data_IF_092248999241
#
_entry.id   IF_092248999241
#
_cell.length_a   1.000
_cell.length_b   1.000
_cell.length_c   1.000
_cell.angle_alpha   90.00
_cell.angle_beta   90.00
_cell.angle_gamma   90.00
#
_symmetry.space_group_name_H-M   'P 1'
#
loop_
_entity.id
_entity.type
_entity.pdbx_description
1 polymer ?
#
# COMPACT_ATOMS: atom_id res chain seq x y z
N UNK A 1 -34.85 -4.63 -1.73
CA UNK A 1 -35.28 -5.42 -2.63
C UNK A 1 -33.61 -5.38 -3.43
N UNK A 2 -32.61 -6.45 -3.85
CA UNK A 2 -32.09 -6.53 -5.11
C UNK A 2 -32.69 -5.32 -6.53
N UNK A 3 -31.77 -4.87 -6.81
CA UNK A 3 -31.73 -3.46 -8.09
C UNK A 3 -32.90 -4.66 -9.30
N UNK A 4 -33.81 -4.35 -10.08
CA UNK A 4 -34.17 -5.39 -11.31
C UNK A 4 -32.62 -5.52 -12.14
N UNK A 5 -31.93 -5.31 -12.34
CA UNK A 5 -30.64 -5.17 -13.08
C UNK A 5 -30.29 -6.62 -12.80
N UNK A 6 -29.92 -6.80 -11.09
CA UNK A 6 -29.14 -7.60 -10.56
C UNK A 6 -29.34 -8.99 -11.46
N UNK A 7 -30.54 -9.77 -11.95
CA UNK A 7 -30.64 -10.89 -12.29
C UNK A 7 -29.71 -11.59 -13.57
N UNK A 8 -29.46 -10.18 -14.42
CA UNK A 8 -28.47 -9.66 -15.77
C UNK A 8 -27.24 -10.22 -15.11
N UNK A 9 -27.12 -9.61 -14.04
CA UNK A 9 -25.52 -9.63 -13.84
C UNK A 9 -25.35 -10.79 -13.28
N UNK A 10 -25.85 -11.01 -12.57
CA UNK A 10 -25.68 -12.76 -11.89
C UNK A 10 -25.46 -13.73 -12.41
N UNK A 11 -26.18 -13.48 -14.19
CA UNK A 11 -25.62 -14.61 -15.12
C UNK A 11 -24.85 -14.08 -16.03
N UNK A 12 -24.76 -12.98 -15.93
CA UNK A 12 -23.56 -12.72 -16.19
C UNK A 12 -22.05 -13.05 -16.08
N UNK A 13 -21.99 -12.44 -14.45
CA UNK A 13 -20.82 -13.28 -13.57
C UNK A 13 -20.77 -14.75 -14.21
N UNK A 14 -22.02 -15.25 -13.67
CA UNK A 14 -21.21 -16.34 -13.76
C UNK A 14 -21.64 -17.59 -15.02
N UNK A 15 -21.62 -16.97 -15.84
CA UNK A 15 -21.52 -17.32 -17.37
C UNK A 15 -19.91 -17.08 -18.03
N UNK A 16 -19.40 -16.45 -17.19
CA UNK A 16 -18.19 -16.10 -17.70
C UNK A 16 -16.72 -15.94 -16.38
N UNK A 17 -17.52 -16.89 -15.41
CA UNK A 17 -16.28 -17.81 -14.55
C UNK A 17 -15.23 -18.19 -15.01
N UNK A 18 -14.90 -19.11 -15.84
CA UNK A 18 -13.88 -20.00 -16.70
C UNK A 18 -13.10 -18.50 -17.47
N UNK A 19 -14.04 -17.84 -18.14
CA UNK A 19 -13.67 -17.31 -18.76
C UNK A 19 -12.25 -15.90 -17.90
N UNK A 20 -12.99 -15.46 -16.91
CA UNK A 20 -12.31 -14.57 -16.31
C UNK A 20 -11.20 -15.15 -15.47
N UNK A 21 -11.14 -16.74 -14.59
CA UNK A 21 -9.97 -17.07 -14.45
C UNK A 21 -8.86 -17.50 -15.42
N UNK A 22 -9.57 -17.64 -16.43
CA UNK A 22 -8.51 -17.56 -17.60
C UNK A 22 -7.46 -16.49 -17.80
N UNK A 23 -8.28 -15.41 -18.19
CA UNK A 23 -8.11 -14.00 -18.23
C UNK A 23 -6.97 -13.52 -17.05
N UNK A 24 -7.29 -13.67 -16.03
CA UNK A 24 -6.39 -13.79 -14.82
C UNK A 24 -5.37 -14.47 -14.60
N UNK A 25 -5.16 -15.73 -14.70
CA UNK A 25 -3.93 -16.31 -15.27
C UNK A 25 -3.11 -15.96 -16.16
N UNK A 26 -3.51 -15.99 -17.19
CA UNK A 26 -2.67 -15.47 -18.58
C UNK A 26 -2.69 -13.27 -17.89
N UNK A 27 -2.67 -12.49 -17.51
CA UNK A 27 -2.40 -11.79 -16.53
C UNK A 27 -1.16 -11.82 -15.81
N UNK A 28 -1.50 -12.72 -14.65
CA UNK A 28 -0.68 -13.32 -13.80
C UNK A 28 0.53 -13.84 -13.88
N UNK A 29 0.54 -14.71 -15.19
CA UNK A 29 1.41 -15.13 -15.70
C UNK A 29 2.36 -14.30 -16.38
N UNK A 30 2.58 -12.65 -16.55
CA UNK A 30 3.55 -11.60 -16.42
C UNK A 30 3.74 -11.35 -15.61
N UNK A 31 5.39 -11.73 -15.10
CA UNK A 31 6.30 -10.93 -14.15
C UNK A 31 6.58 -9.46 -14.29
N UNK A 32 5.95 -9.25 -13.38
CA UNK A 32 5.90 -7.25 -13.44
C UNK A 32 6.42 -6.69 -12.48
N UNK A 33 7.21 -7.19 -11.64
CA UNK A 33 8.45 -6.55 -10.70
C UNK A 33 8.83 -4.87 -11.72
N UNK A 34 8.60 -3.89 -11.00
CA UNK A 34 9.52 -2.65 -11.75
C UNK A 34 11.38 -3.31 -11.77
N UNK A 35 11.59 -2.74 -13.15
CA UNK A 35 12.92 -2.61 -13.83
C UNK A 35 13.57 -1.38 -14.21
N UNK A 36 14.45 -1.44 -14.63
CA UNK A 36 15.18 -0.68 -15.08
C UNK A 36 14.52 0.29 -16.95
N UNK A 37 14.47 1.33 -16.45
CA UNK A 37 13.85 2.37 -17.06
C UNK A 37 14.25 1.91 -18.56
N UNK A 38 13.92 1.73 -19.86
CA UNK A 38 14.07 1.49 -21.31
C UNK A 38 12.82 2.83 -22.14
N UNK A 39 13.60 3.02 -23.43
CA UNK A 39 12.46 3.24 -24.39
C UNK A 39 10.93 2.61 -24.42
N UNK A 40 9.87 3.47 -24.27
CA UNK A 40 8.43 2.92 -24.39
C UNK A 40 8.40 1.76 -23.37
N UNK A 41 9.13 1.77 -22.27
CA UNK A 41 9.00 0.60 -20.87
C UNK A 41 9.57 1.83 -19.74
N UNK A 42 9.19 2.99 -19.62
CA UNK A 42 9.39 3.51 -18.41
C UNK A 42 9.65 3.17 -16.78
N UNK A 43 8.95 1.95 -16.39
CA UNK A 43 9.22 1.53 -15.09
C UNK A 43 9.55 -0.18 -15.68
N UNK A 44 10.15 -0.39 -16.91
CA UNK A 44 11.08 -1.55 -17.00
C UNK A 44 9.90 -2.45 -18.37
N UNK A 45 10.46 -3.58 -18.48
CA UNK A 45 9.94 -4.48 -19.40
C UNK A 45 8.73 -5.43 -18.71
N UNK A 46 8.99 -5.89 -17.85
CA UNK A 46 7.99 -6.57 -16.57
C UNK A 46 6.68 -5.65 -16.54
N UNK A 47 6.69 -4.59 -16.22
CA UNK A 47 4.97 -3.52 -16.31
C UNK A 47 4.67 -3.28 -17.38
N UNK A 48 5.50 -3.04 -18.70
CA UNK A 48 5.31 -2.74 -19.36
C UNK A 48 4.24 -4.11 -20.79
N UNK A 49 5.02 -5.27 -20.55
CA UNK A 49 4.82 -6.11 -20.49
C UNK A 49 3.57 -7.18 -19.67
N UNK A 50 3.00 -6.86 -18.81
CA UNK A 50 1.70 -7.04 -18.07
C UNK A 50 0.89 -5.91 -18.66
N UNK A 51 1.68 -4.83 -18.58
CA UNK A 51 -0.10 -3.57 -19.36
C UNK A 51 -0.14 -3.84 -20.94
N UNK A 52 0.95 -4.18 -21.51
CA UNK A 52 0.40 -4.78 -22.68
C UNK A 52 -0.63 -5.98 -23.22
N UNK A 53 -0.24 -7.26 -21.88
CA UNK A 53 -1.02 -8.37 -22.08
C UNK A 53 -2.24 -7.53 -21.13
N UNK A 54 -2.51 -6.70 -20.43
CA UNK A 54 -4.07 -6.39 -19.95
C UNK A 54 -4.84 -5.66 -20.57
N UNK A 55 -3.97 -5.09 -21.77
CA UNK A 55 -4.57 -4.09 -23.16
C UNK A 55 -5.25 -4.69 -23.99
N UNK A 56 -4.26 -6.26 -24.10
CA UNK A 56 -4.56 -7.38 -25.34
C UNK A 56 -6.14 -8.09 -24.68
N UNK A 57 -6.21 -8.31 -23.41
CA UNK A 57 -7.15 -8.93 -22.93
C UNK A 57 -8.08 -8.09 -23.57
N UNK A 58 -8.09 -7.09 -22.79
CA UNK A 58 -9.22 -5.74 -22.69
C UNK A 58 -9.96 -6.03 -24.48
N UNK A 59 -8.79 -5.78 -25.54
CA UNK A 59 -9.53 -5.51 -26.59
C UNK A 59 -9.92 -7.04 -27.43
N UNK A 60 -9.78 -8.15 -26.64
CA UNK A 60 -10.14 -9.76 -27.00
C UNK A 60 -12.01 -9.46 -26.50
N UNK A 61 -12.44 -8.45 -25.21
CA UNK A 61 -13.05 -8.52 -25.07
C UNK A 61 -14.13 -7.20 -25.29
N UNK A 62 -13.03 -7.01 -27.10
CA UNK A 62 -13.95 -5.87 -27.71
C UNK A 62 -14.08 -4.61 -27.08
N UNK A 63 -13.20 -4.20 -25.84
CA UNK A 63 -13.07 -2.70 -25.63
C UNK A 63 -12.31 -2.26 -26.65
N UNK A 64 -12.84 -0.44 -26.40
CA UNK A 64 -11.48 0.27 -27.28
C UNK A 64 -10.23 0.57 -26.38
N UNK A 65 -9.18 -0.01 -26.99
CA UNK A 65 -8.40 0.06 -26.15
C UNK A 65 -6.79 1.32 -26.09
N UNK A 66 -6.01 1.68 -25.68
CA UNK A 66 -5.02 2.48 -25.82
C UNK A 66 -4.07 2.09 -24.50
N UNK A 67 -2.63 2.74 -24.78
CA UNK A 67 -1.44 2.51 -23.95
C UNK A 67 -0.50 4.40 -24.39
N UNK A 68 -0.41 4.82 -23.35
CA UNK A 68 -0.38 6.04 -23.12
C UNK A 68 1.79 5.50 -22.83
N UNK A 69 2.26 5.18 -24.03
CA UNK A 69 3.85 5.20 -24.03
C UNK A 69 4.04 4.69 -23.15
N UNK A 70 3.65 3.14 -22.53
CA UNK A 70 4.03 2.64 -21.60
C UNK A 70 3.97 2.68 -19.81
N UNK A 71 3.81 4.01 -19.51
CA UNK A 71 3.07 4.84 -18.73
C UNK A 71 1.80 3.85 -17.94
N UNK A 72 0.68 4.05 -18.58
CA UNK A 72 -0.61 4.03 -18.38
C UNK A 72 -1.32 3.30 -19.67
N UNK A 73 -2.20 2.73 -19.45
CA UNK A 73 -3.15 2.12 -20.56
C UNK A 73 -4.36 2.55 -19.93
N UNK A 74 -5.38 2.24 -20.94
CA UNK A 74 -7.03 2.43 -20.89
C UNK A 74 -8.03 1.35 -21.58
N UNK A 75 -9.07 0.83 -21.64
CA UNK A 75 -9.81 0.19 -21.60
C UNK A 75 -11.43 1.05 -21.90
N UNK A 76 -11.72 1.68 -22.40
CA UNK A 76 -12.93 1.82 -22.78
C UNK A 76 -14.45 1.65 -23.16
N UNK A 77 -15.37 2.03 -22.94
CA UNK A 77 -16.66 1.15 -23.21
C UNK A 77 -16.98 2.04 -24.83
N UNK A 78 -16.86 3.10 -25.33
CA UNK A 78 -16.50 3.56 -26.34
C UNK A 78 -16.09 5.19 -26.33
N UNK A 79 -16.07 5.85 -27.44
CA UNK A 79 -15.15 6.99 -27.88
C UNK A 79 -15.57 7.98 -26.68
N UNK A 80 -14.72 8.91 -26.36
CA UNK A 80 -15.26 9.97 -24.94
C UNK A 80 -14.30 10.95 -25.62
N UNK A 81 -15.26 12.64 -25.78
CA UNK A 81 -15.23 13.71 -26.28
C UNK A 81 -14.14 14.37 -25.49
N UNK A 82 -13.84 15.49 -25.91
CA UNK A 82 -12.94 16.56 -25.34
C UNK A 82 -13.95 17.21 -24.71
N UNK A 83 -13.72 17.26 -22.92
CA UNK A 83 -14.40 17.51 -21.97
C UNK A 83 -15.75 17.03 -21.65
N UNK A 84 -15.57 16.20 -21.86
CA UNK A 84 -17.04 15.28 -21.60
C UNK A 84 -16.53 14.46 -20.56
N UNK A 85 -17.47 14.19 -19.41
CA UNK A 85 -17.47 13.95 -18.32
C UNK A 85 -17.48 12.32 -18.08
N UNK A 86 -16.65 11.67 -17.29
CA UNK A 86 -16.75 10.38 -17.62
C UNK A 86 -15.96 9.48 -16.07
N UNK A 87 -16.76 8.29 -16.36
CA UNK A 87 -16.75 7.57 -14.91
C UNK A 87 -14.91 6.72 -15.20
N UNK A 88 -14.56 6.51 -14.23
CA UNK A 88 -13.36 5.66 -14.24
C UNK A 88 -13.24 4.49 -13.30
N UNK A 89 -12.41 3.62 -13.56
CA UNK A 89 -11.75 2.67 -12.44
C UNK A 89 -10.50 2.72 -12.58
N UNK A 90 -9.98 2.14 -11.98
CA UNK A 90 -8.36 2.47 -11.79
C UNK A 90 -7.83 1.11 -11.04
N UNK A 91 -6.46 0.53 -11.39
CA UNK A 91 -6.02 -0.48 -11.37
C UNK A 91 -4.80 -0.28 -11.81
N UNK A 92 -3.55 -1.83 -11.27
CA UNK A 92 -2.31 -1.73 -11.64
C UNK A 92 -2.02 -3.31 -11.95
N UNK A 93 -1.33 -3.45 -12.84
CA UNK A 93 -0.28 -4.63 -13.41
C UNK A 93 0.66 -4.99 -13.08
N UNK A 94 1.52 -3.76 -12.37
CA UNK A 94 2.99 -4.14 -12.10
C UNK A 94 2.77 -5.04 -10.32
N UNK A 95 3.52 -5.37 -9.64
CA UNK A 95 3.62 -6.17 -8.29
C UNK A 95 5.02 -5.81 -8.11
N UNK A 96 4.73 -6.30 -6.16
CA UNK A 96 5.73 -6.25 -5.42
C UNK A 96 6.97 -7.91 -6.32
N UNK A 97 7.91 -7.53 -5.98
CA UNK A 97 9.02 -8.85 -5.42
C UNK A 97 8.55 -9.81 -5.01
N UNK A 98 8.66 -11.08 -5.57
CA UNK A 98 7.89 -12.50 -4.52
C UNK A 98 8.63 -12.51 -4.00
N UNK A 99 9.50 -12.39 -3.42
CA UNK A 99 10.18 -12.96 -2.02
C UNK A 99 10.63 -14.29 -2.08
N UNK A 100 10.57 -14.79 -0.64
CA UNK A 100 10.57 -16.23 -0.73
C UNK A 100 9.74 -16.53 0.17
N UNK A 101 9.71 -18.20 0.07
CA UNK A 101 8.53 -19.15 0.71
C UNK A 101 7.64 -19.08 0.35
N UNK A 102 7.92 -19.54 -1.20
CA UNK A 102 6.67 -19.63 -2.32
C UNK A 102 6.52 -21.40 -2.47
N UNK A 103 5.19 -21.98 -1.99
CA UNK A 103 5.13 -23.13 -2.32
C UNK A 103 5.18 -23.81 -3.97
N UNK A 104 5.25 -22.79 -4.92
CA UNK A 104 5.19 -23.32 -6.04
C UNK A 104 5.85 -21.97 -6.89
N UNK A 105 6.06 -22.08 -8.59
CA UNK A 105 6.37 -20.31 -9.51
C UNK A 105 5.05 -19.18 -8.60
N UNK A 106 5.50 -18.38 -8.23
CA UNK A 106 4.54 -17.21 -8.09
C UNK A 106 3.37 -16.67 -9.32
N UNK A 107 3.87 -16.93 -10.69
CA UNK A 107 3.55 -16.46 -12.09
C UNK A 107 2.90 -17.51 -12.63
N UNK A 108 2.63 -18.71 -11.74
CA UNK A 108 1.36 -19.72 -12.31
C UNK A 108 0.49 -19.93 -11.10
N UNK A 109 -0.74 -19.58 -11.81
CA UNK A 109 -2.43 -19.36 -10.83
C UNK A 109 -2.53 -20.84 -10.78
N UNK A 110 -2.22 -21.19 -9.35
CA UNK A 110 -2.91 -22.25 -8.86
C UNK A 110 -4.38 -22.47 -7.91
N UNK A 111 -5.44 -23.34 -8.54
CA UNK A 111 -6.26 -23.46 -7.73
C UNK A 111 -6.43 -24.06 -6.30
N UNK A 112 -6.94 -23.58 -5.41
CA UNK A 112 -7.01 -24.94 -4.08
C UNK A 112 -8.50 -24.41 -3.17
N UNK A 113 -9.09 -25.58 -3.42
CA UNK A 113 -10.79 -25.32 -2.22
C UNK A 113 -11.09 -23.75 -2.53
N UNK A 114 -11.32 -23.34 -3.75
CA UNK A 114 -12.10 -21.92 -4.35
C UNK A 114 -11.10 -20.71 -3.86
N UNK A 115 -9.82 -20.96 -3.94
CA UNK A 115 -8.69 -20.27 -3.71
C UNK A 115 -7.98 -19.88 -4.84
N UNK A 116 -7.54 -18.51 -5.11
CA UNK A 116 -6.67 -18.56 -6.18
C UNK A 116 -5.22 -18.21 -5.77
N UNK A 117 -4.16 -19.06 -6.04
CA UNK A 117 -3.38 -18.54 -5.73
C UNK A 117 -1.94 -18.41 -6.19
N UNK A 118 -1.13 -17.21 -6.34
CA UNK A 118 -0.48 -16.44 -6.89
C UNK A 118 -0.27 -15.17 -6.83
N UNK A 119 1.37 -14.27 -7.71
CA UNK A 119 1.55 -13.00 -7.10
C UNK A 119 0.80 -11.97 -8.17
N UNK A 120 -0.16 -10.91 -7.13
CA UNK A 120 -0.96 -10.77 -8.28
C UNK A 120 -2.19 -11.15 -8.45
N UNK A 121 -2.91 -12.31 -7.84
CA UNK A 121 -4.69 -12.76 -7.98
C UNK A 121 -5.23 -11.69 -6.95
N UNK A 122 -4.89 -11.33 -5.67
CA UNK A 122 -5.20 -10.13 -5.11
C UNK A 122 -4.76 -8.80 -5.37
N UNK A 123 -4.41 -8.64 -5.81
CA UNK A 123 -2.99 -7.36 -5.85
C UNK A 123 -2.16 -7.15 -7.24
N UNK A 124 -2.58 -6.10 -7.80
CA UNK A 124 -4.16 -6.43 -8.52
C UNK A 124 -4.40 -6.41 -10.08
N UNK A 125 -3.99 -7.36 -10.46
CA UNK A 125 -4.13 -7.77 -11.35
C UNK A 125 -5.51 -9.05 -11.70
N UNK A 126 -5.78 -9.85 -10.36
CA UNK A 126 -7.37 -10.20 -10.37
C UNK A 126 -8.26 -9.22 -10.65
N UNK A 127 -8.28 -7.89 -9.61
CA UNK A 127 -9.43 -6.96 -9.54
C UNK A 127 -9.46 -5.78 -10.96
N UNK A 128 -8.07 -5.90 -11.37
CA UNK A 128 -7.93 -5.60 -12.99
C UNK A 128 -8.64 -6.06 -14.01
N UNK A 129 -8.80 -7.45 -14.23
CA UNK A 129 -9.69 -8.06 -15.05
C UNK A 129 -11.11 -8.14 -14.38
N UNK A 130 -11.36 -8.02 -13.33
CA UNK A 130 -13.29 -7.76 -12.91
C UNK A 130 -13.68 -6.69 -13.81
N UNK A 131 -12.49 -5.33 -13.76
CA UNK A 131 -12.73 -4.48 -14.28
C UNK A 131 -13.12 -4.17 -15.45
N UNK A 132 -12.31 -4.60 -16.30
CA UNK A 132 -12.57 -5.10 -17.32
C UNK A 132 -13.85 -5.84 -18.43
N UNK A 133 -13.82 -6.95 -17.14
CA UNK A 133 -15.23 -7.67 -17.50
C UNK A 133 -16.66 -6.64 -17.01
N UNK A 134 -16.59 -6.14 -16.17
CA UNK A 134 -17.67 -5.03 -15.78
C UNK A 134 -17.86 -3.82 -17.17
N UNK A 135 -16.52 -3.56 -17.84
CA UNK A 135 -17.08 -2.76 -18.72
C UNK A 135 -17.68 -3.51 -20.36
N UNK A 136 -16.92 -4.71 -20.12
CA UNK A 136 -17.42 -5.93 -21.27
C UNK A 136 -19.41 -5.70 -21.11
N UNK A 137 -19.96 -5.74 -20.02
CA UNK A 137 -21.20 -6.56 -19.15
C UNK A 137 -22.09 -5.09 -20.06
N UNK A 138 -21.26 -3.91 -19.54
CA UNK A 138 -22.03 -2.29 -20.11
C UNK A 138 -22.32 -2.50 -21.56
N UNK A 139 -21.13 -2.93 -22.47
CA UNK A 139 -21.08 -2.43 -23.91
C UNK A 139 -22.10 -3.76 -24.06
N UNK A 140 -22.15 -4.70 -24.11
CA UNK A 140 -22.73 -6.17 -24.83
C UNK A 140 -24.03 -6.09 -24.51
N UNK A 141 -24.43 -5.85 -23.50
CA UNK A 141 -25.95 -5.42 -22.70
C UNK A 141 -26.39 -3.88 -23.39
N UNK A 142 -25.38 -3.57 -24.21
CA UNK A 142 -25.79 -1.89 -24.96
C UNK A 142 -27.05 -1.17 -24.21
N UNK A 143 -26.32 -0.97 -22.84
CA UNK A 143 -26.25 0.14 -21.85
C UNK A 143 -26.13 1.46 -22.20
N UNK A 144 -27.35 2.32 -21.94
CA UNK A 144 -27.22 3.91 -22.30
C UNK A 144 -26.10 4.47 -21.11
N UNK A 145 -24.80 5.42 -21.35
CA UNK A 145 -24.18 5.55 -20.48
C UNK A 145 -24.31 6.82 -20.28
N UNK A 146 -24.85 7.77 -19.22
CA UNK A 146 -24.77 9.11 -19.16
C UNK A 146 -23.47 9.42 -19.24
N UNK A 147 -22.38 8.77 -18.20
CA UNK A 147 -20.97 8.89 -18.55
C UNK A 147 -20.39 7.90 -18.94
N UNK A 148 -19.61 7.63 -20.17
CA UNK A 148 -18.41 6.75 -20.78
C UNK A 148 -18.00 6.17 -20.10
N UNK A 149 -17.60 5.29 -19.57
CA UNK A 149 -16.74 4.22 -18.41
C UNK A 149 -15.16 4.07 -18.99
N UNK A 150 -14.31 4.33 -18.03
CA UNK A 150 -12.74 3.98 -18.74
C UNK A 150 -12.34 3.22 -17.59
N UNK A 151 -11.71 1.82 -17.93
CA UNK A 151 -10.82 1.15 -16.97
C UNK A 151 -9.76 1.67 -17.38
N UNK A 152 -8.98 2.44 -16.34
CA UNK A 152 -7.56 2.82 -16.49
C UNK A 152 -6.53 1.93 -15.67
N UNK A 153 -5.63 1.59 -16.24
CA UNK A 153 -4.23 0.34 -16.28
C UNK A 153 -3.01 0.80 -15.57
N UNK A 154 -2.58 0.92 -14.19
CA UNK A 154 -1.43 1.46 -14.20
C UNK A 154 -0.25 0.56 -14.22
N UNK A 155 0.95 0.90 -14.27
CA UNK A 155 2.07 0.15 -14.26
C UNK A 155 3.43 0.73 -13.24
N UNK A 156 3.01 1.03 -12.22
CA UNK A 156 4.04 1.81 -11.29
C UNK A 156 3.55 2.51 -9.48
N UNK A 157 2.50 1.20 -9.69
CA UNK A 157 1.38 1.47 -8.30
C UNK A 157 2.67 1.53 -6.73
N UNK A 158 2.97 0.02 -7.08
CA UNK A 158 3.83 -0.78 -5.50
C UNK A 158 5.07 -0.19 -5.35
N UNK A 159 5.69 1.13 -5.85
CA UNK A 159 6.43 1.59 -6.05
C UNK A 159 6.65 3.35 -5.94
N UNK A 160 6.28 4.36 -7.00
CA UNK A 160 6.13 5.27 -6.93
C UNK A 160 5.01 6.12 -7.54
N UNK A 161 3.99 5.48 -8.25
CA UNK A 161 2.82 6.22 -8.83
C UNK A 161 3.24 7.03 -9.77
N UNK A 162 4.52 7.01 -10.48
CA UNK A 162 4.47 7.80 -11.65
C UNK A 162 3.81 7.90 -12.77
N UNK A 163 3.23 6.66 -12.91
CA UNK A 163 2.25 6.29 -13.92
C UNK A 163 0.97 7.25 -13.93
N UNK A 164 0.47 7.70 -12.72
CA UNK A 164 -0.67 8.57 -12.61
C UNK A 164 -0.42 9.89 -12.68
N UNK A 165 0.78 9.83 -12.22
CA UNK A 165 1.37 11.60 -12.64
C UNK A 165 1.32 11.98 -13.92
N UNK A 166 1.66 10.93 -14.99
CA UNK A 166 1.77 11.35 -16.28
C UNK A 166 0.66 11.28 -16.71
N UNK A 167 -0.14 10.43 -16.19
CA UNK A 167 -1.70 10.63 -16.28
C UNK A 167 -2.55 11.98 -16.46
N UNK A 168 -2.17 12.25 -15.06
CA UNK A 168 -2.65 13.49 -15.03
C UNK A 168 -2.00 14.77 -15.13
N UNK A 169 -0.75 14.78 -15.52
CA UNK A 169 0.01 15.66 -16.33
C UNK A 169 -0.46 16.09 -18.29
N UNK A 170 -0.74 14.78 -18.31
CA UNK A 170 -1.36 15.07 -20.02
C UNK A 170 -3.03 14.22 -20.44
N UNK A 171 -3.96 13.88 -19.64
CA UNK A 171 -5.46 13.25 -19.77
C UNK A 171 -6.12 14.07 -18.95
N UNK A 172 -7.17 14.29 -19.42
CA UNK A 172 -8.53 14.77 -18.96
C UNK A 172 -8.71 14.03 -17.68
N UNK A 173 -9.05 14.05 -16.67
CA UNK A 173 -8.89 13.66 -15.16
C UNK A 173 -10.96 12.98 -15.16
N UNK A 174 -11.15 11.47 -14.50
CA UNK A 174 -12.52 11.54 -14.67
C UNK A 174 -13.59 12.28 -14.15
N UNK A 175 -14.59 12.83 -13.91
CA UNK A 175 -15.39 13.08 -12.81
C UNK A 175 -15.85 12.24 -12.02
N UNK A 176 -15.54 10.91 -11.95
CA UNK A 176 -15.51 10.26 -10.16
C UNK A 176 -14.64 8.91 -11.06
N UNK A 177 -14.12 8.29 -9.82
CA UNK A 177 -12.67 7.47 -10.38
C UNK A 177 -13.31 6.65 -8.90
N UNK A 178 -13.16 4.90 -8.76
CA UNK A 178 -12.62 4.04 -7.77
C UNK A 178 -11.66 3.41 -8.62
N UNK A 179 -11.03 2.61 -7.36
CA UNK A 179 -9.74 1.89 -6.81
C UNK A 179 -10.29 0.55 -6.61
N UNK A 180 -9.98 -0.22 -7.41
CA UNK A 180 -10.27 -1.59 -6.59
C UNK A 180 -9.11 -2.45 -5.60
N UNK A 181 -8.27 -1.43 -5.09
CA UNK A 181 -6.82 -2.00 -4.74
C UNK A 181 -6.94 -2.21 -3.02
N UNK A 182 -8.13 -2.08 -2.80
CA UNK A 182 -8.19 -1.89 -1.26
C UNK A 182 -9.33 -2.67 -0.72
N UNK A 183 -10.38 -2.71 0.84
CA UNK A 183 -10.88 -2.97 1.44
C UNK A 183 -12.12 -2.68 0.91
N UNK A 184 -13.14 -4.02 0.89
CA UNK A 184 -14.81 -2.86 0.88
C UNK A 184 -15.09 -2.36 2.41
N UNK A 185 -15.90 -2.01 2.54
CA UNK A 185 -16.55 -1.31 1.29
C UNK A 185 -16.63 -0.13 0.51
N UNK A 186 -16.41 0.63 1.48
CA UNK A 186 -15.59 2.24 0.57
C UNK A 186 -14.74 2.85 1.42
N UNK A 187 -13.28 2.78 1.17
CA UNK A 187 -12.09 3.67 1.70
C UNK A 187 -12.66 4.90 1.02
N UNK A 188 -13.08 6.15 1.98
CA UNK A 188 -13.28 7.51 1.39
C UNK A 188 -12.39 8.86 1.94
N UNK A 189 -11.08 8.01 2.42
CA UNK A 189 -10.30 8.77 2.88
C UNK A 189 -8.94 7.95 3.28
N UNK A 190 -7.68 8.81 3.27
CA UNK A 190 -6.23 7.81 3.43
C UNK A 190 -5.41 9.06 4.36
N UNK A 191 -4.95 8.36 5.15
CA UNK A 191 -3.78 9.76 6.23
C UNK A 191 -2.80 10.12 5.26
N UNK A 192 -2.62 11.69 5.75
CA UNK A 192 -1.23 12.03 5.50
C UNK A 192 -0.03 11.29 5.34
N UNK A 193 1.22 11.23 5.00
CA UNK A 193 2.75 10.35 5.48
C UNK A 193 3.30 11.68 5.51
N UNK A 194 4.04 11.38 6.56
CA UNK A 194 5.28 12.10 6.51
C UNK A 194 6.29 10.85 6.99
N UNK A 195 7.89 11.11 6.59
CA UNK A 195 8.84 10.27 6.49
C UNK A 195 9.88 11.23 6.12
N UNK A 196 11.30 10.66 6.66
CA UNK A 196 13.05 10.88 6.97
C UNK A 196 13.79 10.21 7.60
N UNK A 197 14.60 10.78 7.87
CA UNK A 197 16.22 10.25 8.57
C UNK A 197 16.12 10.89 9.65
N UNK A 198 16.64 10.38 10.79
CA UNK A 198 16.87 11.48 12.17
C UNK A 198 18.64 11.06 11.84
N UNK A 199 19.42 11.75 11.57
CA UNK A 199 21.17 11.43 11.26
C UNK A 199 21.49 12.50 12.80
N UNK A 200 22.50 11.32 13.10
CA UNK A 200 23.50 11.74 13.81
C UNK A 200 24.75 12.18 13.71
N UNK A 201 25.18 13.57 14.39
CA UNK A 201 26.74 13.82 14.27
C UNK A 201 27.79 12.40 13.46
N UNK A 202 28.88 13.05 13.35
CA UNK A 202 30.24 11.65 12.59
C UNK A 202 30.00 11.06 14.56
N UNK A 203 30.19 9.48 14.25
CA UNK A 203 30.34 9.24 15.57
C UNK A 203 32.03 8.84 16.23
N UNK A 204 32.79 9.78 16.34
CA UNK A 204 34.13 9.32 16.53
C UNK A 204 34.74 8.48 17.68
N UNK A 205 35.41 7.79 17.91
CA UNK A 205 35.82 7.29 19.07
C UNK A 205 34.63 6.40 19.64
N UNK A 206 33.39 6.07 19.30
CA UNK A 206 32.30 5.98 19.95
C UNK A 206 32.48 4.28 20.08
N UNK A 207 31.46 3.17 20.91
CA UNK A 207 31.75 2.33 21.23
C UNK A 207 30.95 1.54 20.22
N UNK A 208 30.06 2.62 19.61
CA UNK A 208 29.33 1.78 18.44
C UNK A 208 30.14 1.28 17.25
N UNK A 209 30.14 -0.23 16.92
CA UNK A 209 31.08 -0.48 15.48
C UNK A 209 30.05 -0.17 14.13
N UNK A 210 29.07 -0.97 14.09
CA UNK A 210 28.15 -0.84 13.44
C UNK A 210 26.39 -0.88 14.30
N UNK A 211 25.58 -0.62 13.40
CA UNK A 211 24.02 -0.74 13.72
C UNK A 211 23.24 -1.38 12.48
N UNK A 212 22.19 -1.89 12.65
CA UNK A 212 21.55 -2.31 11.33
C UNK A 212 20.45 -3.16 11.84
N UNK A 213 19.34 -2.47 11.28
CA UNK A 213 17.82 -3.08 11.71
C UNK A 213 17.32 -2.75 10.86
N UNK A 214 15.90 -3.53 10.15
CA UNK A 214 14.71 -3.54 9.43
C UNK A 214 15.10 -3.76 8.27
N UNK A 215 14.03 -3.77 6.86
CA UNK A 215 13.85 -4.16 5.92
C UNK A 215 13.15 -3.07 4.70
N UNK A 216 12.74 -2.41 5.45
CA UNK A 216 11.24 -1.35 4.87
C UNK A 216 11.49 0.09 5.94
N UNK A 217 11.11 1.20 5.24
CA UNK A 217 10.78 2.11 6.06
C UNK A 217 9.26 2.13 6.78
N UNK A 218 8.53 1.44 6.20
CA UNK A 218 7.31 1.44 6.29
C UNK A 218 6.68 0.24 7.21
N UNK A 219 7.64 -0.44 7.70
CA UNK A 219 7.65 -1.46 8.69
C UNK A 219 8.33 -1.75 9.96
N UNK A 220 7.70 -2.28 11.25
CA UNK A 220 7.97 -1.99 12.48
C UNK A 220 9.42 -3.42 12.41
N UNK A 221 10.44 -3.22 12.73
CA UNK A 221 11.82 -4.01 12.63
C UNK A 221 11.56 -5.42 13.55
N UNK A 222 11.42 -6.50 13.35
CA UNK A 222 11.40 -7.36 14.78
C UNK A 222 13.06 -8.42 14.61
N UNK A 223 14.23 -7.55 13.89
CA UNK A 223 15.62 -7.94 13.95
C UNK A 223 16.16 -6.74 13.97
N UNK A 224 17.21 -6.54 14.46
CA UNK A 224 18.18 -5.76 14.60
C UNK A 224 19.64 -6.46 15.23
N UNK A 225 20.84 -5.72 14.98
CA UNK A 225 21.84 -5.65 15.36
C UNK A 225 22.55 -4.66 15.33
N UNK A 226 23.28 -4.83 16.47
CA UNK A 226 24.60 -3.76 17.17
C UNK A 226 25.68 -3.79 17.69
N UNK A 227 27.02 -3.98 16.85
CA UNK A 227 28.36 -4.16 17.28
C UNK A 227 29.15 -3.11 17.90
N UNK A 228 29.65 -3.42 19.30
CA UNK A 228 29.95 -2.75 20.26
C UNK A 228 31.45 -3.28 20.56
N UNK A 229 32.36 -2.05 21.11
CA UNK A 229 33.96 -2.47 21.07
C UNK A 229 34.09 -2.90 22.29
N UNK A 230 33.20 -3.32 22.68
CA UNK A 230 33.13 -4.02 24.60
C UNK A 230 32.44 -5.09 24.86
N UNK A 231 33.30 -5.77 25.89
CA UNK A 231 32.86 -7.46 26.42
C UNK A 231 31.57 -7.24 26.82
N UNK A 232 31.07 -8.34 26.28
CA UNK A 232 29.17 -8.98 27.32
C UNK A 232 29.50 -8.00 28.55
N UNK A 233 30.04 -8.19 29.45
CA UNK A 233 30.00 -8.01 30.76
C UNK A 233 30.12 -6.59 30.95
N UNK A 234 30.38 -5.42 30.06
CA UNK A 234 29.67 -4.59 30.17
C UNK A 234 28.78 -3.95 29.70
N UNK A 235 27.84 -4.99 29.11
CA UNK A 235 26.01 -4.54 28.93
C UNK A 235 25.08 -5.00 29.61
N UNK A 236 24.61 -4.33 30.13
CA UNK A 236 23.05 -4.68 31.23
C UNK A 236 22.12 -5.44 29.88
N UNK A 237 21.63 -6.98 30.62
CA UNK A 237 20.48 -7.72 30.01
C UNK A 237 19.85 -6.60 30.34
N UNK A 238 18.79 -6.43 28.95
CA UNK A 238 17.60 -6.36 28.84
C UNK A 238 16.48 -7.07 28.15
N UNK A 239 15.23 -7.08 28.09
CA UNK A 239 14.04 -7.69 27.83
C UNK A 239 14.25 -7.79 26.14
N UNK A 240 14.47 -8.40 25.39
CA UNK A 240 14.01 -9.00 23.98
C UNK A 240 15.52 -8.55 23.47
N UNK A 241 16.16 -9.22 24.17
CA UNK A 241 18.30 -8.32 23.43
C UNK A 241 19.19 -9.92 24.05
N UNK A 242 19.70 -10.13 23.01
CA UNK A 242 21.19 -11.56 23.29
C UNK A 242 22.23 -10.44 22.85
N UNK A 243 23.40 -11.77 23.36
CA UNK A 243 24.61 -10.93 23.22
C UNK A 243 25.33 -12.46 22.50
N UNK A 244 26.03 -11.71 21.70
CA UNK A 244 26.90 -12.74 20.77
C UNK A 244 28.49 -11.89 20.91
N UNK A 245 29.21 -13.19 21.10
CA UNK A 245 30.71 -13.18 20.90
C UNK A 245 30.82 -12.44 19.26
N UNK A 246 31.72 -11.44 19.11
CA UNK A 246 32.06 -10.57 17.56
C UNK A 246 33.57 -11.45 17.85
N UNK A 247 34.24 -10.64 16.67
CA UNK A 247 35.78 -10.59 16.40
C UNK A 247 36.78 -9.57 17.48
N UNK A 248 37.73 -9.60 17.26
CA UNK A 248 38.39 -8.22 17.66
C UNK A 248 38.34 -8.36 19.68
N UNK A 249 37.18 -8.87 20.01
CA UNK A 249 36.59 -8.96 21.60
C UNK A 249 35.32 -7.75 21.31
N UNK A 250 34.80 -7.55 19.99
CA UNK A 250 33.39 -6.87 20.47
C UNK A 250 32.43 -7.75 20.60
N UNK A 251 30.95 -7.31 20.81
CA UNK A 251 29.98 -8.04 21.31
C UNK A 251 28.68 -7.27 20.29
N UNK A 252 28.29 -8.64 19.64
CA UNK A 252 27.05 -8.26 18.97
C UNK A 252 25.98 -8.61 19.82
N UNK A 253 25.03 -7.28 19.85
CA UNK A 253 24.01 -6.77 20.50
C UNK A 253 22.51 -7.27 19.27
N UNK A 254 21.84 -8.28 19.46
CA UNK A 254 20.53 -8.62 19.02
C UNK A 254 19.46 -8.40 19.22
N UNK A 255 18.50 -7.68 18.51
CA UNK A 255 17.18 -7.49 19.44
C UNK A 255 16.45 -8.34 18.42
N UNK A 256 15.32 -8.63 19.45
CA UNK A 256 14.43 -9.77 19.14
C UNK A 256 13.05 -8.98 19.39
N UNK A 257 12.30 -8.22 18.35
CA UNK A 257 10.59 -7.61 18.24
C UNK A 257 9.93 -8.72 17.70
N UNK A 258 8.87 -7.71 17.67
CA UNK A 258 7.63 -8.21 16.63
C UNK A 258 6.81 -7.03 15.49
N UNK A 259 7.33 -7.58 14.17
CA UNK A 259 7.06 -6.77 13.38
C UNK A 259 5.48 -6.56 13.03
N UNK A 260 5.56 -5.46 12.26
CA UNK A 260 3.79 -4.87 11.48
C UNK A 260 3.96 -3.91 10.77
N UNK A 261 2.69 -3.41 10.37
CA UNK A 261 2.78 -2.06 9.59
C UNK A 261 2.98 -0.79 9.94
N UNK A 262 3.36 0.45 9.29
CA UNK A 262 3.77 1.59 10.45
C UNK A 262 2.22 2.34 10.23
N UNK A 263 1.27 1.91 9.75
CA UNK A 263 0.06 2.42 10.07
C UNK A 263 -1.10 1.74 10.83
N UNK A 264 -0.32 0.73 11.15
CA UNK A 264 -1.27 -0.38 12.23
C UNK A 264 -0.13 -0.75 13.00
N UNK A 265 0.91 -0.20 13.98
CA UNK A 265 1.62 -0.62 14.79
C UNK A 265 1.37 -0.61 16.39
N UNK A 266 0.16 -1.31 16.12
CA UNK A 266 -0.43 -1.62 17.60
C UNK A 266 -0.21 -3.08 17.75
N UNK A 267 0.13 -3.55 19.18
CA UNK A 267 0.90 -4.48 19.84
C UNK A 267 2.39 -5.40 19.06
N UNK A 268 2.83 -4.47 18.41
CA UNK A 268 4.08 -4.17 17.43
C UNK A 268 5.62 -4.38 18.60
N UNK A 269 6.66 -4.84 18.38
CA UNK A 269 7.45 -4.54 19.24
C UNK A 269 8.87 -4.04 18.36
N UNK A 270 9.19 -3.07 18.48
CA UNK A 270 10.54 -2.44 17.64
C UNK A 270 12.19 -3.04 17.90
N UNK A 271 12.87 -3.53 17.21
CA UNK A 271 13.51 -4.83 18.18
C UNK A 271 15.42 -3.53 18.09
N UNK A 272 14.86 -2.35 17.31
CA UNK A 272 15.95 -1.34 17.02
C UNK A 272 15.85 -0.49 18.58
N UNK A 273 14.56 -0.20 18.91
CA UNK A 273 14.42 0.47 20.15
C UNK A 273 14.22 -0.64 21.29
N UNK A 274 14.88 -1.48 21.58
CA UNK A 274 15.30 -2.85 22.64
C UNK A 274 16.59 -2.60 22.25
N UNK A 275 17.70 -2.34 21.19
CA UNK A 275 19.16 -2.34 21.32
C UNK A 275 19.25 -0.64 21.92
N UNK A 276 18.73 0.16 21.56
CA UNK A 276 18.73 1.38 22.32
C UNK A 276 18.41 1.68 23.29
N UNK A 277 17.53 0.97 23.99
CA UNK A 277 17.09 0.97 25.74
C UNK A 277 18.64 -0.13 26.23
N UNK A 278 18.88 -1.09 25.68
CA UNK A 278 20.37 -1.48 26.28
C UNK A 278 21.17 -0.98 26.23
N UNK A 279 21.66 -0.28 25.34
CA UNK A 279 22.84 0.69 25.56
C UNK A 279 22.59 1.79 26.50
N UNK A 280 21.67 2.41 26.26
CA UNK A 280 21.31 3.82 27.10
C UNK A 280 21.65 3.22 28.88
N UNK A 281 20.78 1.94 29.10
CA UNK A 281 20.83 1.44 30.10
C UNK A 281 22.32 0.82 30.88
N UNK A 282 23.30 0.38 29.52
CA UNK A 282 24.24 0.12 30.38
C UNK A 282 25.08 0.74 30.78
N UNK A 283 25.19 2.38 30.11
CA UNK A 283 25.96 3.40 30.36
C UNK A 283 27.04 3.75 30.02
N UNK A 284 27.25 3.04 28.94
CA UNK A 284 28.84 2.46 28.23
C UNK A 284 29.22 3.45 26.97
N UNK A 285 27.76 4.15 26.23
CA UNK A 285 28.33 4.76 25.43
C UNK A 285 29.17 6.64 24.97
N UNK A 286 29.63 6.96 24.30
CA UNK A 286 30.33 8.39 24.64
C UNK A 286 29.32 9.54 24.68
N UNK A 287 29.23 10.61 25.25
CA UNK A 287 28.19 11.75 24.93
C UNK A 287 27.73 11.64 24.01
N UNK A 288 28.31 11.61 22.82
CA UNK A 288 27.74 11.71 21.53
C UNK A 288 26.52 10.55 21.10
N UNK A 289 27.18 9.04 21.00
CA UNK A 289 26.08 8.29 20.70
C UNK A 289 24.81 8.35 21.88
N UNK A 290 25.29 8.74 23.23
CA UNK A 290 24.20 8.72 24.14
C UNK A 290 22.96 10.17 24.19
N UNK A 291 23.42 11.46 23.63
CA UNK A 291 22.83 12.46 22.83
C UNK A 291 21.67 11.54 21.91
N UNK A 292 22.38 10.77 21.18
CA UNK A 292 21.64 10.59 19.76
C UNK A 292 20.80 9.31 19.67
N UNK A 293 21.32 8.43 20.95
CA UNK A 293 20.55 7.30 21.19
C UNK A 293 18.91 7.45 22.23
N UNK A 294 19.32 8.70 22.93
CA UNK A 294 18.21 9.46 23.81
C UNK A 294 17.32 10.10 22.65
N UNK A 295 17.14 10.64 21.64
CA UNK A 295 16.32 10.98 20.45
C UNK A 295 15.61 9.57 20.21
N UNK A 296 16.74 8.25 19.58
CA UNK A 296 15.69 6.90 19.21
C UNK A 296 15.05 6.98 20.30
N UNK A 297 15.60 7.15 21.18
CA UNK A 297 14.70 5.87 22.39
C UNK A 297 13.33 7.30 22.69
N UNK A 298 13.36 8.30 22.36
CA UNK A 298 12.09 9.25 22.37
C UNK A 298 11.01 8.61 21.00
N UNK A 299 11.49 8.96 19.96
CA UNK A 299 11.05 8.00 18.35
C UNK A 299 10.42 7.02 18.94
N UNK A 300 10.65 5.81 19.51
CA UNK A 300 10.70 4.74 20.01
C UNK A 300 9.84 4.22 21.04
N UNK A 301 9.46 5.37 21.86
CA UNK A 301 9.01 5.09 23.31
C UNK A 301 7.23 4.78 23.19
N UNK A 302 6.56 5.53 21.85
CA UNK A 302 5.35 5.34 21.77
C UNK A 302 5.33 5.29 20.30
N UNK A 303 3.99 4.63 20.00
CA UNK A 303 3.77 4.50 18.54
C UNK A 303 2.69 5.82 17.81
N UNK A 304 2.03 6.07 19.17
CA UNK A 304 1.23 7.26 18.95
C UNK A 304 1.14 9.41 18.75
N UNK A 305 3.20 8.98 18.64
CA UNK A 305 3.95 10.35 18.84
C UNK A 305 3.48 11.02 20.22
N UNK A 306 2.83 10.38 20.86
CA UNK A 306 3.48 11.34 22.61
C UNK A 306 4.30 11.94 23.14
N UNK A 307 5.19 10.97 22.81
CA UNK A 307 6.38 11.08 23.67
C UNK A 307 7.00 12.30 22.60
N UNK A 308 7.31 12.25 21.03
CA UNK A 308 7.41 13.22 20.50
C UNK A 308 6.92 14.26 20.24
N UNK A 309 5.59 15.02 21.06
CA UNK A 309 4.84 15.86 21.04
C UNK A 309 3.99 15.98 19.69
N UNK A 310 3.84 15.07 18.53
CA UNK A 310 3.35 15.44 17.63
C UNK A 310 2.03 14.91 17.67
N UNK A 311 1.14 13.87 18.59
CA UNK A 311 0.31 13.52 18.77
C UNK A 311 -1.33 14.04 17.89
N UNK A 312 -2.38 13.41 17.69
CA UNK A 312 -2.92 14.01 16.93
C UNK A 312 -4.14 13.19 16.22
N UNK A 313 -5.18 13.80 16.68
CA UNK A 313 -6.17 12.83 16.06
C UNK A 313 -7.76 13.68 15.96
N UNK A 314 -8.17 13.47 14.93
CA UNK A 314 -9.78 13.60 14.40
C UNK A 314 -10.97 12.98 14.37
N UNK A 315 -11.99 13.48 13.76
CA UNK A 315 -13.32 12.41 14.14
C UNK A 315 -13.59 11.71 12.60
N UNK A 316 -12.15 11.50 11.74
CA UNK A 316 -12.46 11.52 10.22
C UNK A 316 -11.17 10.12 10.13
N UNK A 317 -10.20 10.36 11.21
CA UNK A 317 -9.00 9.34 10.68
C UNK A 317 -8.89 8.83 12.35
N UNK A 318 -8.38 7.77 12.12
CA UNK A 318 -7.66 6.95 13.80
C UNK A 318 -6.33 8.18 13.63
N UNK A 319 -6.17 8.04 15.03
CA UNK A 319 -5.09 8.60 15.42
C UNK A 319 -3.97 8.30 14.90
N UNK A 320 -2.71 9.80 14.71
CA UNK A 320 -1.74 9.72 14.34
C UNK A 320 -0.61 8.28 14.49
N UNK A 321 0.14 7.66 13.75
CA UNK A 321 1.03 6.66 13.87
C UNK A 321 2.22 7.10 13.47
N UNK A 322 3.39 6.78 14.19
CA UNK A 322 4.72 6.90 13.86
C UNK A 322 5.63 5.64 14.52
N UNK A 323 6.66 5.13 13.63
CA UNK A 323 7.14 4.33 13.80
C UNK A 323 9.01 4.52 13.01
N UNK A 324 9.64 3.91 13.44
CA UNK A 324 11.28 3.97 13.24
C UNK A 324 11.49 2.56 12.31
N UNK A 325 11.65 2.81 11.45
CA UNK A 325 11.61 1.97 10.34
C UNK A 325 12.84 1.03 10.43
N UNK A 326 14.45 1.58 9.47
CA UNK A 326 15.69 1.33 9.13
C UNK A 326 16.60 2.00 9.46
N UNK A 327 18.04 1.14 10.21
CA UNK A 327 18.97 1.73 10.73
C UNK A 327 19.82 1.32 10.40
N UNK A 328 20.80 2.11 9.66
CA UNK A 328 22.07 1.47 9.25
C UNK A 328 23.43 2.73 9.89
N UNK A 329 24.64 2.57 10.02
CA UNK A 329 25.73 3.07 9.86
C UNK A 329 26.73 3.52 8.81
N UNK A 330 26.32 4.63 8.16
CA UNK A 330 26.90 4.92 7.12
C UNK A 330 27.97 6.37 7.60
N UNK A 331 29.02 6.16 6.63
CA UNK A 331 30.15 7.25 6.71
C UNK A 331 30.28 7.40 8.34
N UNK A 332 30.42 6.76 9.33
CA UNK A 332 30.28 6.90 10.52
C UNK A 332 29.21 7.94 11.45
N UNK A 333 27.60 7.89 10.76
CA UNK A 333 26.90 8.59 11.25
C UNK A 333 26.15 6.68 11.60
N UNK A 334 24.83 7.24 12.45
CA UNK A 334 23.79 6.72 12.55
C UNK A 334 23.12 7.02 11.70
N UNK A 335 22.06 6.70 11.13
CA UNK A 335 20.88 7.00 10.21
C UNK A 335 19.79 6.32 10.49
N UNK A 336 18.84 6.47 11.35
CA UNK A 336 17.24 6.26 11.18
C UNK A 336 16.31 6.28 10.53
N UNK A 337 15.49 5.84 9.68
CA UNK A 337 14.54 6.04 8.99
C UNK A 337 13.09 6.22 10.07
N UNK A 338 12.44 6.92 9.79
CA UNK A 338 11.03 7.21 10.83
C UNK A 338 9.79 6.52 9.02
N UNK A 339 8.86 6.37 9.87
CA UNK A 339 7.09 6.83 9.11
C UNK A 339 6.16 6.90 9.83
N UNK A 340 5.21 8.30 9.88
CA UNK A 340 5.00 8.69 10.11
C UNK A 340 3.34 9.15 9.27
N UNK A 341 2.14 7.90 9.85
CA UNK A 341 0.82 8.88 9.03
C UNK A 341 -0.26 9.16 10.43
N UNK A 342 -0.74 10.55 9.29
CA UNK A 342 -1.38 11.50 10.09
C UNK A 342 -2.49 12.20 9.44
N UNK A 343 -3.26 12.50 10.61
CA UNK A 343 -4.80 12.34 10.33
C UNK A 343 -4.90 14.46 9.71
N UNK A 344 -6.04 14.60 9.32
CA UNK A 344 -6.19 16.09 9.23
C UNK A 344 -6.25 17.16 10.01
N UNK A 345 -6.04 16.85 11.19
CA UNK A 345 -5.64 17.59 12.64
C UNK A 345 -4.41 18.08 12.50
N UNK A 346 -3.27 18.00 11.83
CA UNK A 346 -2.04 18.48 11.80
C UNK A 346 -1.39 18.15 10.29
N UNK A 347 -0.55 19.31 10.12
CA UNK A 347 -0.02 18.95 8.84
C UNK A 347 1.87 18.85 9.15
N UNK A 348 2.70 18.56 7.53
CA UNK A 348 3.42 18.27 7.49
C UNK A 348 4.63 19.21 8.33
N UNK A 349 4.44 20.41 8.07
CA UNK A 349 5.32 21.43 8.59
C UNK A 349 5.36 21.41 10.05
N UNK A 350 4.37 21.37 10.37
CA UNK A 350 4.12 21.29 12.14
C UNK A 350 4.77 19.85 12.49
N UNK A 351 4.78 18.61 11.93
CA UNK A 351 5.70 17.33 12.27
C UNK A 351 7.02 17.67 12.12
N UNK A 352 7.25 18.49 11.03
CA UNK A 352 8.72 18.61 10.76
C UNK A 352 9.48 19.61 11.41
N UNK A 353 8.57 20.83 12.09
CA UNK A 353 9.03 21.55 13.23
C UNK A 353 9.23 20.75 14.48
N UNK A 354 8.16 19.69 15.08
CA UNK A 354 8.49 19.85 16.27
C UNK A 354 9.74 18.38 16.30
N UNK A 355 9.54 17.53 15.25
CA UNK A 355 10.73 16.64 14.77
C UNK A 355 11.96 17.47 14.77
N UNK A 356 12.11 18.36 14.54
CA UNK A 356 13.67 18.92 14.36
C UNK A 356 13.88 19.60 15.60
N UNK A 357 12.96 19.80 16.70
CA UNK A 357 12.80 20.09 17.63
C UNK A 357 13.50 19.05 18.77
N UNK A 358 13.07 18.00 18.60
CA UNK A 358 13.42 16.59 18.81
C UNK A 358 14.74 16.44 18.88
N UNK A 359 15.37 16.93 17.72
CA UNK A 359 16.25 16.47 17.14
C UNK A 359 17.85 17.53 18.13
N UNK A 360 17.51 18.48 18.06
CA UNK A 360 18.25 20.25 18.75
C UNK A 360 19.40 19.51 18.34
N UNK A 361 20.38 19.40 19.02
CA UNK A 361 22.08 19.39 18.14
C UNK A 361 22.23 17.45 18.34
N UNK A 362 21.71 16.86 18.60
CA UNK A 362 21.77 15.89 18.63
C UNK A 362 21.50 15.03 17.42
N UNK A 363 20.70 15.24 16.45
CA UNK A 363 20.45 14.71 15.52
C UNK A 363 20.40 15.83 14.09
N UNK A 364 20.18 15.58 12.95
CA UNK A 364 19.31 16.19 11.64
C UNK A 364 18.47 15.40 10.97
N UNK A 365 17.78 16.04 10.93
CA UNK A 365 16.48 15.73 9.77
C UNK A 365 16.89 15.73 8.77
N UNK A 366 16.58 14.54 7.99
CA UNK A 366 17.12 14.67 6.47
C UNK A 366 16.27 14.00 5.52
N UNK A 367 16.47 13.95 4.10
CA UNK A 367 15.49 13.34 3.38
C UNK A 367 13.93 13.28 3.31
N UNK A 368 13.57 14.25 4.04
CA UNK A 368 12.16 14.65 4.50
C UNK A 368 11.56 14.91 3.14
N UNK A 369 10.05 13.22 3.56
CA UNK A 369 8.91 13.27 2.38
C UNK A 369 8.01 13.65 3.10
N UNK A 370 6.87 14.09 2.47
CA UNK A 370 5.45 14.54 3.03
C UNK A 370 4.24 14.29 1.88
N UNK A 371 2.84 14.00 2.26
CA UNK A 371 1.89 13.69 1.06
C UNK A 371 0.57 14.20 2.35
N UNK A 372 0.04 15.24 1.63
CA UNK A 372 -1.05 15.32 2.39
C UNK A 372 -2.27 14.57 2.89
N UNK A 373 -3.21 14.43 3.76
CA UNK A 373 -4.31 13.31 3.57
C UNK A 373 -5.13 14.10 2.86
N UNK A 374 -6.12 12.67 2.04
CA UNK A 374 -6.90 12.54 0.95
C UNK A 374 -8.02 12.37 1.98
N UNK A 375 -9.23 12.85 1.12
CA UNK A 375 -10.81 12.51 2.06
C UNK A 375 -11.54 13.29 1.46
N UNK A 376 -12.37 12.52 0.77
CA UNK A 376 -14.18 12.92 0.45
C UNK A 376 -15.25 12.65 1.35
N UNK A 377 -16.20 13.51 1.79
CA UNK A 377 -16.85 13.30 2.11
C UNK A 377 -17.99 12.38 2.26
N UNK A 378 -18.09 11.59 3.04
CA UNK A 378 -18.98 10.33 2.78
C UNK A 378 -20.71 10.39 2.81
N UNK A 379 -20.74 11.57 2.74
CA UNK A 379 -22.43 11.94 2.76
C UNK A 379 -22.00 12.25 0.86
N UNK A 380 -20.70 12.57 0.32
CA UNK A 380 -21.27 12.92 -0.94
C UNK A 380 -22.15 11.18 -1.84
N UNK A 381 -23.00 12.10 -3.29
CA UNK A 381 -23.83 11.28 -3.68
C UNK A 381 -23.24 9.90 -4.48
N UNK A 382 -21.67 9.89 -4.88
CA UNK A 382 -20.90 8.95 -5.34
C UNK A 382 -20.77 7.94 -4.43
N UNK A 383 -20.23 8.26 -3.00
CA UNK A 383 -20.00 7.45 -2.30
C UNK A 383 -21.13 6.48 -1.37
N UNK A 384 -22.33 7.58 -1.29
CA UNK A 384 -23.43 6.94 -0.73
C UNK A 384 -23.71 6.08 -1.95
N UNK A 385 -23.45 5.83 -2.82
CA UNK A 385 -23.67 5.08 -4.27
C UNK A 385 -23.12 3.81 -4.17
N UNK A 386 -21.96 4.17 -3.94
CA UNK A 386 -20.78 2.54 -3.73
C UNK A 386 -21.74 2.16 -2.43
N UNK A 387 -21.68 2.57 -1.45
CA UNK A 387 -21.72 2.21 0.23
C UNK A 387 -23.21 0.99 0.27
N UNK A 388 -24.38 2.16 -0.69
CA UNK A 388 -25.67 1.50 -0.69
C UNK A 388 -25.39 0.25 -1.60
N UNK A 389 -24.81 0.12 -2.54
CA UNK A 389 -24.12 -0.84 -3.57
C UNK A 389 -24.17 -1.73 -3.23
N UNK A 390 -22.79 -1.72 -1.88
CA UNK A 390 -22.31 -2.42 -1.12
C UNK A 390 -23.22 -3.60 -0.32
N UNK A 391 -24.12 -2.35 0.31
CA UNK A 391 -24.88 -3.06 1.21
C UNK A 391 -25.96 -4.20 0.68
N UNK A 392 -26.48 -3.42 -0.41
CA UNK A 392 -27.99 -4.33 -1.08
C UNK A 392 -27.51 -5.74 -1.29
N UNK A 393 -26.29 -5.87 -2.17
CA UNK A 393 -25.73 -6.72 -2.27
C UNK A 393 -25.21 -8.13 -1.36
N UNK A 394 -24.29 -7.54 -0.65
CA UNK A 394 -24.11 -8.26 0.79
C UNK A 394 -24.99 -8.99 1.92
N UNK A 395 -26.22 -7.76 1.96
CA UNK A 395 -27.18 -7.92 3.07
C UNK A 395 -26.35 -7.36 4.33
N UNK A 396 -25.29 -5.93 4.19
CA UNK A 396 -24.85 -6.06 5.45
C UNK A 396 -25.16 -4.29 5.19
N UNK A 397 -24.54 -3.67 6.65
CA UNK A 397 -24.69 -2.09 7.18
C UNK A 397 -23.57 -2.02 7.24
N UNK A 398 -22.44 -2.06 6.55
CA UNK A 398 -21.47 -1.34 6.39
C UNK A 398 -21.43 0.17 6.25
N UNK A 399 -20.63 1.20 6.12
CA UNK A 399 -19.96 2.02 6.86
C UNK A 399 -18.80 2.59 5.35
N UNK A 400 -18.51 3.79 4.87
CA UNK A 400 -17.49 4.39 4.64
C UNK A 400 -16.47 3.88 5.94
N UNK A 401 -15.20 3.97 5.37
CA UNK A 401 -14.10 3.75 6.63
C UNK A 401 -12.86 4.98 5.62
N UNK A 402 -11.94 5.19 6.93
CA UNK A 402 -10.21 5.61 6.17
C UNK A 402 -9.70 4.82 6.70
N UNK A 403 -8.55 5.10 6.30
CA UNK A 403 -7.08 4.12 6.31
C UNK A 403 -5.67 4.81 6.47
N UNK A 404 -4.98 4.06 6.93
CA UNK A 404 -3.45 4.50 7.16
C UNK A 404 -2.50 4.45 5.41
N UNK A 405 -3.13 3.88 5.12
CA UNK A 405 -2.47 3.34 3.93
C UNK A 405 -2.41 4.47 2.38
N UNK A 406 -2.34 4.12 1.13
CA UNK A 406 -2.34 5.16 0.30
C UNK A 406 -2.52 3.88 -0.89
N UNK A 407 -3.40 4.59 -1.89
CA UNK A 407 -3.67 3.84 -3.19
C UNK A 407 -3.92 5.00 -4.25
N UNK A 408 -3.97 4.78 -5.66
CA UNK A 408 -4.24 5.83 -6.67
C UNK A 408 -5.27 6.55 -6.34
N UNK A 409 -6.20 6.49 -5.77
CA UNK A 409 -6.95 7.05 -5.58
C UNK A 409 -7.04 8.67 -5.15
N UNK A 410 -5.89 8.87 -4.29
CA UNK A 410 -5.36 10.37 -3.72
C UNK A 410 -4.91 10.96 -4.99
N UNK A 411 -4.77 10.01 -6.12
CA UNK A 411 -3.96 11.46 -7.00
C UNK A 411 -5.33 12.12 -8.36
N UNK A 412 -6.27 11.67 -7.78
CA UNK A 412 -7.27 11.54 -8.63
C UNK A 412 -8.67 12.88 -7.69
N UNK A 413 -8.68 14.05 -8.32
CA UNK A 413 -9.64 15.06 -7.79
C UNK A 413 -11.13 14.49 -6.70
N UNK A 414 -11.57 13.61 -7.47
CA UNK A 414 -12.93 12.79 -6.94
C UNK A 414 -12.64 11.01 -6.85
N UNK A 415 -12.29 10.52 -6.40
CA UNK A 415 -12.00 9.36 -6.19
C UNK A 415 -12.13 8.23 -5.03
N UNK A 416 -12.58 7.11 -4.69
CA UNK A 416 -11.98 5.99 -3.36
C UNK A 416 -11.70 4.81 -3.67
N UNK A 417 -10.88 4.45 -2.94
CA UNK A 417 -11.20 2.59 -2.68
C UNK A 417 -12.39 2.02 -2.29
N UNK A 418 -12.42 1.02 -3.62
CA UNK A 418 -13.55 0.35 -2.95
C UNK A 418 -13.77 -1.06 -3.82
N UNK A 419 -13.31 -1.73 -2.86
CA UNK A 419 -12.71 -3.10 -2.72
C UNK A 419 -11.80 -4.03 -3.57
N UNK A 420 -11.72 -5.12 -3.62
CA UNK A 420 -12.40 -6.33 -3.54
C UNK A 420 -11.95 -6.87 -1.71
N UNK A 421 -10.94 -6.67 -1.47
CA UNK A 421 -10.75 -7.09 -0.28
C UNK A 421 -11.30 -7.13 0.70
N UNK A 422 -11.52 -8.69 1.57
CA UNK A 422 -12.48 -8.41 2.76
C UNK A 422 -11.48 -9.01 3.87
N UNK A 423 -11.01 -7.96 4.77
CA UNK A 423 -10.45 -8.86 5.94
C UNK A 423 -10.42 -9.26 6.93
N UNK A 424 -11.83 -9.90 7.34
CA UNK A 424 -12.53 -10.43 7.93
C UNK A 424 -12.63 -12.03 7.36
N UNK A 425 -12.03 -12.44 6.50
CA UNK A 425 -11.86 -13.98 6.14
C UNK A 425 -10.62 -14.63 6.63
N UNK A 426 -10.73 -15.20 7.34
CA UNK A 426 -9.56 -15.91 7.92
C UNK A 426 -8.55 -16.80 6.39
N UNK A 427 -7.12 -16.30 6.66
CA UNK A 427 -6.69 -17.20 5.49
C UNK A 427 -5.95 -18.29 5.70
N UNK A 428 -6.73 -19.50 4.76
CA UNK A 428 -6.24 -20.44 5.06
C UNK A 428 -4.59 -20.89 5.08
N UNK A 429 -4.36 -22.06 5.57
CA UNK A 429 -2.53 -22.44 5.83
C UNK A 429 -1.71 -22.19 4.36
N UNK A 430 -2.98 -22.49 3.80
CA UNK A 430 -1.84 -22.89 1.95
C UNK A 430 -1.70 -21.64 1.35
N UNK A 431 -2.62 -20.11 2.04
CA UNK A 431 -2.34 -18.83 1.27
C UNK A 431 -1.78 -18.14 2.39
N UNK A 432 -1.00 -16.98 1.33
CA UNK A 432 -0.75 -16.11 2.07
C UNK A 432 -1.36 -14.52 1.85
N UNK A 433 -1.12 -13.76 2.87
CA UNK A 433 -1.33 -12.36 2.66
C UNK A 433 -1.03 -11.80 1.61
N UNK A 434 -1.33 -10.44 0.72
CA UNK A 434 -0.92 -9.57 -0.44
C UNK A 434 0.33 -9.21 0.09
N UNK A 435 1.46 -9.02 -1.31
CA UNK A 435 3.15 -8.70 -0.83
C UNK A 435 3.49 -10.10 -0.26
N UNK A 436 2.83 -11.00 0.30
CA UNK A 436 3.42 -12.22 0.59
C UNK A 436 3.91 -13.53 -0.16
N UNK A 437 4.36 -14.06 0.24
CA UNK A 437 4.21 -15.61 -0.44
C UNK A 437 3.16 -16.78 -0.35
N UNK A 438 2.55 -17.08 -1.58
CA UNK A 438 1.73 -17.79 -1.89
C UNK A 438 0.22 -16.75 -1.35
N UNK A 439 0.46 -15.86 -2.12
CA UNK A 439 -0.87 -14.73 -2.23
C UNK A 439 -2.17 -14.96 -2.35
N UNK A 440 -3.12 -15.40 -1.68
CA UNK A 440 -3.96 -15.45 -2.54
C UNK A 440 -5.65 -15.31 -2.06
N UNK A 441 -6.62 -15.26 -2.56
CA UNK A 441 -8.07 -14.70 -2.67
C UNK A 441 -8.90 -15.99 -3.11
N UNK A 442 -10.10 -15.68 -2.30
CA UNK A 442 -11.22 -16.60 -2.75
C UNK A 442 -11.71 -16.18 -4.18
N UNK A 443 -11.57 -16.88 -4.79
CA UNK A 443 -12.65 -16.89 -6.41
C UNK A 443 -13.77 -16.33 -6.37
N UNK A 444 -14.49 -16.83 -5.16
CA UNK A 444 -16.16 -16.45 -5.33
C UNK A 444 -15.79 -15.39 -4.70
N UNK A 445 -15.14 -14.58 -4.20
CA UNK A 445 -15.28 -13.34 -3.52
C UNK A 445 -14.39 -12.06 -4.70
N UNK A 446 -13.84 -12.53 -5.99
CA UNK A 446 -13.78 -11.52 -7.18
C UNK A 446 -14.94 -12.12 -7.86
N UNK A 447 -15.50 -12.83 -7.42
CA UNK A 447 -17.01 -13.04 -8.48
C UNK A 447 -17.89 -11.90 -7.76
N UNK A 448 -17.96 -11.95 -6.65
CA UNK A 448 -18.95 -11.29 -5.81
C UNK A 448 -18.75 -9.68 -5.89
N UNK A 449 -17.59 -8.95 -6.33
CA UNK A 449 -17.06 -7.81 -6.32
C UNK A 449 -17.24 -7.61 -7.78
N UNK A 450 -17.41 -8.33 -9.06
CA UNK A 450 -17.52 -7.99 -10.43
C UNK A 450 -18.83 -7.74 -10.19
N UNK A 451 -19.55 -8.51 -9.45
CA UNK A 451 -21.47 -8.32 -9.82
C UNK A 451 -21.62 -6.68 -9.28
N UNK A 452 -20.78 -6.54 -7.93
CA UNK A 452 -20.57 -4.92 -7.33
C UNK A 452 -20.55 -3.85 -8.38
N UNK A 453 -19.70 -4.22 -8.50
CA UNK A 453 -18.62 -3.37 -10.12
C UNK A 453 -19.55 -3.14 -10.82
N UNK A 454 -19.91 -3.69 -11.58
CA UNK A 454 -21.35 -3.59 -12.23
C UNK A 454 -21.97 -3.02 -11.89
N UNK A 455 -23.08 -3.14 -10.69
CA UNK A 455 -24.23 -2.62 -10.38
C UNK A 455 -24.03 -0.92 -9.91
N UNK A 456 -22.58 -0.57 -9.20
CA UNK A 456 -21.73 0.47 -8.70
C UNK A 456 -22.28 1.62 -9.65
N UNK A 457 -21.23 1.16 -11.16
CA UNK A 457 -21.27 1.41 -12.45
C UNK A 457 -22.34 2.05 -13.07
N UNK A 458 -23.36 1.23 -13.06
CA UNK A 458 -24.77 1.41 -13.71
C UNK A 458 -25.33 2.64 -12.34
N UNK A 459 -25.22 2.29 -11.12
CA UNK A 459 -25.90 3.29 -10.18
C UNK A 459 -25.29 4.78 -10.11
N UNK A 460 -24.08 4.88 -10.23
CA UNK A 460 -23.48 5.99 -10.84
C UNK A 460 -23.81 6.35 -12.18
N UNK A 461 -24.77 5.77 -12.99
CA UNK A 461 -24.92 6.46 -13.88
C UNK A 461 -26.23 7.74 -13.65
N UNK A 462 -27.11 7.39 -12.98
CA UNK A 462 -28.03 7.73 -12.12
C UNK A 462 -27.69 9.54 -11.32
N UNK A 463 -26.57 9.22 -10.90
CA UNK A 463 -26.16 10.79 -10.13
C UNK A 463 -26.27 12.01 -11.00
N UNK A 464 -25.69 12.77 -10.73
CA UNK A 464 -25.04 14.08 -10.92
C UNK A 464 -23.52 14.00 -10.44
N UNK A 465 -22.87 14.14 -11.08
CA UNK A 465 -21.30 14.58 -11.06
C UNK A 465 -20.46 15.65 -11.13
#
# INVERSE_FOLDING_TARGET
MLDSRWASIDAFAENNRDNILRDITRLVAVPSVEGTPEPGAPFGKGPKAALDKALEIAAELGLDTHNAEGYIGWAQTGPIADGQKYLATITHTDVVPEGNGWDADPYTVRVRDGWLLGRGVADDKGPSILCLYALKYLKDNGVTLKYPVRALLGANEETNMHDVDYFAAHFEQPAFCFTPDAEFPVCNGEKGGFGGELVSPVLENGVIVDFVGGVAHNAVPDRAACTVRLPESALKQTEGVTFEAGENGTTIIRGWGKSGHAAMPQGTVNAIGLIVTCLLESKVCSPAETTYLQVLHTLHATTDGSALGIAASDDVFDPLTIIGGTIEMKDGRLRQSFDCRYPTSTTAEHLTEMMTQVCGTAATLENVSSRVPFYIAADSPAIQTLITTYNDVTGENKRPFTMGGGTYARHFPYAVSFGPEHTDIELPEFAGPMHGANEGTPFEKLIEALKIYILALLRLQEIEL
#
